data_IF_782555984352
#
_entry.id   IF_782555984352
#
_cell.length_a   1.000
_cell.length_b   1.000
_cell.length_c   1.000
_cell.angle_alpha   90.00
_cell.angle_beta   90.00
_cell.angle_gamma   90.00
#
_symmetry.space_group_name_H-M   'P 1'
#
loop_
_entity.id
_entity.type
_entity.pdbx_description
1 polymer ?
#
# COMPACT_ATOMS: atom_id res chain seq x y z
N UNK A 1 21.04 34.99 -10.28
CA UNK A 1 21.15 33.77 -10.00
C UNK A 1 20.80 33.08 -9.13
N UNK A 2 19.72 32.49 -8.68
CA UNK A 2 19.03 31.86 -7.19
C UNK A 2 20.89 31.17 -6.82
N UNK A 3 20.77 31.20 -5.24
CA UNK A 3 22.02 30.82 -4.89
C UNK A 3 22.15 29.97 -4.44
N UNK A 4 22.65 28.67 -4.76
CA UNK A 4 22.32 27.24 -4.56
C UNK A 4 23.09 26.91 -3.00
N UNK A 5 22.29 26.76 -2.09
CA UNK A 5 22.39 26.58 -0.75
C UNK A 5 22.04 24.75 -0.31
N UNK A 6 23.17 24.80 -0.01
CA UNK A 6 23.24 23.07 0.40
C UNK A 6 22.60 23.14 2.26
N UNK A 7 21.46 23.10 2.23
CA UNK A 7 20.63 23.06 3.32
C UNK A 7 19.94 21.60 3.44
N UNK A 8 19.21 21.20 4.64
CA UNK A 8 18.60 19.90 4.74
C UNK A 8 17.13 20.76 4.55
N UNK A 9 16.47 19.72 3.50
CA UNK A 9 14.91 20.01 2.94
C UNK A 9 13.84 20.32 4.02
N UNK A 10 13.19 21.42 3.85
CA UNK A 10 12.36 21.18 4.84
C UNK A 10 11.24 20.48 4.76
N UNK A 11 10.93 19.72 4.38
CA UNK A 11 9.98 18.24 4.29
C UNK A 11 10.66 17.11 5.11
N UNK A 12 11.49 17.52 5.73
CA UNK A 12 12.36 16.44 6.99
C UNK A 12 11.96 17.46 8.49
N UNK A 13 11.56 16.76 9.27
CA UNK A 13 11.48 17.00 10.64
C UNK A 13 13.08 17.24 10.81
N UNK A 14 13.41 18.26 11.78
CA UNK A 14 14.45 18.86 11.99
C UNK A 14 15.41 18.04 12.76
N UNK A 15 14.47 17.10 13.87
CA UNK A 15 15.05 16.35 14.47
C UNK A 15 13.86 14.82 14.92
N UNK A 16 14.15 13.59 14.60
CA UNK A 16 13.53 12.48 14.13
C UNK A 16 13.00 11.70 15.49
N UNK A 17 12.40 12.71 16.05
CA UNK A 17 11.69 12.63 17.73
C UNK A 17 11.17 11.42 17.72
N UNK A 18 10.31 10.77 16.94
CA UNK A 18 9.57 9.54 17.06
C UNK A 18 10.40 8.56 16.66
N UNK A 19 11.61 8.79 16.40
CA UNK A 19 12.57 7.09 16.08
C UNK A 19 13.51 6.66 17.45
N UNK A 20 12.92 5.32 17.73
CA UNK A 20 12.88 5.39 19.02
C UNK A 20 14.57 5.09 19.67
N UNK A 21 15.42 5.42 18.48
CA UNK A 21 17.04 5.07 18.51
C UNK A 21 17.70 6.18 19.42
N UNK A 22 18.52 6.26 20.33
CA UNK A 22 18.83 7.62 21.34
C UNK A 22 19.55 8.48 20.26
N UNK A 23 19.82 8.52 18.88
CA UNK A 23 20.26 9.59 17.82
C UNK A 23 19.25 9.67 17.21
N UNK A 24 18.53 10.82 17.34
CA UNK A 24 17.68 11.50 16.19
C UNK A 24 18.08 12.27 15.76
N UNK A 25 19.44 12.32 14.90
CA UNK A 25 19.82 13.28 14.02
C UNK A 25 19.79 12.03 12.70
N UNK A 26 19.71 10.54 13.28
CA UNK A 26 20.09 9.67 12.53
C UNK A 26 18.83 8.99 11.91
N UNK A 27 19.22 8.34 10.38
CA UNK A 27 18.13 7.12 10.08
C UNK A 27 18.16 5.95 10.50
N UNK A 28 17.49 5.29 10.68
CA UNK A 28 17.34 3.79 11.05
C UNK A 28 17.94 2.61 9.87
N UNK A 29 18.24 3.47 8.59
CA UNK A 29 18.71 2.87 7.21
C UNK A 29 20.62 2.58 7.71
N UNK A 30 20.75 0.95 6.77
CA UNK A 30 21.72 0.35 6.97
C UNK A 30 23.33 1.54 6.47
N UNK A 31 24.23 1.53 6.68
CA UNK A 31 25.21 1.97 5.95
C UNK A 31 25.33 1.83 4.13
N UNK A 32 25.39 2.53 3.04
CA UNK A 32 24.88 2.23 1.82
C UNK A 32 23.68 1.61 1.42
N UNK A 33 22.68 1.65 2.39
CA UNK A 33 21.36 1.65 2.00
C UNK A 33 20.90 2.60 1.11
N UNK A 34 20.10 2.62 -0.24
CA UNK A 34 19.77 3.17 -0.71
C UNK A 34 18.38 4.63 -0.67
N UNK A 35 17.87 4.03 0.68
CA UNK A 35 16.70 4.91 0.69
C UNK A 35 16.71 6.56 1.33
N UNK A 36 18.01 6.38 1.80
CA UNK A 36 18.30 7.88 2.05
C UNK A 36 18.75 8.79 0.81
N UNK A 37 18.91 8.33 -0.41
CA UNK A 37 18.95 9.01 -2.03
C UNK A 37 17.54 9.06 -1.77
N UNK A 38 16.62 8.46 -2.35
CA UNK A 38 15.16 8.34 -2.80
C UNK A 38 14.35 9.47 -1.86
N UNK A 39 14.78 9.43 -0.71
CA UNK A 39 14.37 10.43 0.47
C UNK A 39 14.79 11.50 0.37
N UNK A 40 16.28 12.27 -0.29
CA UNK A 40 16.60 12.97 -0.29
C UNK A 40 16.09 13.79 -1.52
N UNK A 41 15.96 12.91 -2.56
CA UNK A 41 15.12 13.17 -4.24
C UNK A 41 13.72 13.76 -3.77
N UNK A 42 12.59 12.73 -3.24
CA UNK A 42 11.57 13.27 -2.79
C UNK A 42 11.21 14.42 -2.13
N UNK A 43 12.72 14.73 -1.08
CA UNK A 43 11.90 15.92 -0.22
C UNK A 43 12.41 16.84 -0.94
N UNK A 44 13.56 17.01 -1.77
CA UNK A 44 14.07 18.16 -2.71
C UNK A 44 12.68 18.72 -3.85
N UNK A 45 12.36 17.33 -3.84
CA UNK A 45 10.80 17.55 -5.20
C UNK A 45 9.73 18.02 -4.53
N UNK A 46 9.29 17.66 -3.41
CA UNK A 46 8.38 18.48 -2.72
C UNK A 46 8.48 19.77 -2.36
N UNK A 47 9.69 19.67 -1.69
CA UNK A 47 10.39 21.28 -1.55
C UNK A 47 10.41 22.37 -2.74
N UNK A 48 11.26 21.90 -3.73
CA UNK A 48 11.01 22.81 -4.62
C UNK A 48 9.43 23.26 -5.67
N UNK A 49 8.41 22.42 -5.11
CA UNK A 49 7.49 22.25 -5.98
C UNK A 49 6.49 23.32 -5.08
N UNK A 50 7.29 23.58 -3.60
CA UNK A 50 6.17 23.89 -2.63
C UNK A 50 4.80 23.22 -2.76
N UNK A 51 5.34 21.98 -2.27
CA UNK A 51 3.64 20.95 -1.82
C UNK A 51 4.02 20.33 -0.71
N UNK A 52 4.62 20.33 0.19
CA UNK A 52 4.89 19.86 1.31
C UNK A 52 4.11 19.35 2.04
N UNK A 53 3.11 20.85 2.72
CA UNK A 53 1.73 20.57 3.57
C UNK A 53 0.91 19.58 2.56
N UNK A 54 0.68 19.94 1.62
CA UNK A 54 -0.37 18.62 0.08
C UNK A 54 0.07 17.46 0.37
N UNK A 55 1.08 17.18 1.14
CA UNK A 55 1.99 15.84 0.65
C UNK A 55 1.44 14.79 1.94
N UNK A 56 0.71 13.79 1.40
CA UNK A 56 0.33 12.15 1.96
C UNK A 56 1.36 11.39 1.80
N UNK A 57 2.40 10.67 2.49
CA UNK A 57 3.24 9.91 2.13
C UNK A 57 2.57 8.59 2.76
N UNK A 58 2.82 7.68 1.97
CA UNK A 58 2.33 6.10 2.51
C UNK A 58 3.60 5.31 2.70
N UNK A 59 3.54 5.08 3.47
CA UNK A 59 4.79 3.73 4.05
C UNK A 59 4.51 2.47 4.75
N UNK A 60 4.64 1.50 3.61
CA UNK A 60 3.74 -0.06 4.27
C UNK A 60 4.89 -0.44 4.76
N UNK A 61 4.68 -1.57 5.38
CA UNK A 61 5.57 -2.54 6.51
C UNK A 61 7.01 -2.86 5.14
N UNK A 62 8.22 -3.11 5.64
CA UNK A 62 9.04 -3.40 5.41
C UNK A 62 10.10 -2.07 5.85
N UNK A 63 10.89 -2.11 5.09
CA UNK A 63 12.87 -0.76 4.68
C UNK A 63 11.80 0.53 4.88
N UNK A 64 10.82 0.57 3.38
CA UNK A 64 10.40 1.29 2.85
C UNK A 64 8.92 2.35 4.29
N UNK A 65 9.37 1.42 5.37
CA UNK A 65 7.93 2.18 6.51
C UNK A 65 8.67 3.08 6.85
N UNK A 66 9.97 3.42 7.46
CA UNK A 66 10.87 4.26 8.39
C UNK A 66 10.20 5.69 7.29
N UNK A 67 9.97 5.97 6.56
CA UNK A 67 9.93 7.31 5.99
C UNK A 67 8.84 8.05 7.09
N UNK A 68 7.81 7.32 7.42
CA UNK A 68 7.51 8.24 8.59
C UNK A 68 7.95 8.86 9.51
N UNK A 69 8.74 8.30 9.70
CA UNK A 69 9.66 8.99 10.93
C UNK A 69 10.38 10.67 10.58
N UNK A 70 10.45 10.56 9.15
CA UNK A 70 11.45 11.78 8.48
C UNK A 70 10.95 12.85 8.35
N UNK A 71 9.83 12.20 7.77
CA UNK A 71 8.93 13.63 6.46
C UNK A 71 8.21 14.41 7.40
N UNK A 72 8.55 15.77 7.32
CA UNK A 72 7.27 16.39 7.81
C UNK A 72 6.14 16.86 6.95
N UNK A 73 5.23 15.64 6.73
CA UNK A 73 4.40 15.75 5.55
C UNK A 73 3.36 14.95 6.68
N UNK A 74 2.03 14.65 5.84
CA UNK A 74 1.11 13.95 6.12
C UNK A 74 1.36 12.69 5.88
N UNK A 75 1.39 11.28 6.73
CA UNK A 75 2.12 10.37 7.06
C UNK A 75 0.81 9.29 7.51
N UNK A 76 0.71 8.02 6.16
CA UNK A 76 -0.06 7.18 6.52
C UNK A 76 0.63 5.68 6.55
N UNK A 77 0.48 4.70 7.58
CA UNK A 77 1.15 3.64 7.83
C UNK A 77 0.37 2.53 7.13
N UNK A 78 0.61 2.08 6.07
CA UNK A 78 -0.13 1.31 5.70
C UNK A 78 0.36 -0.26 5.99
N UNK A 79 -0.77 -1.21 6.22
CA UNK A 79 -0.40 -2.92 5.95
C UNK A 79 -0.03 -3.15 5.13
N UNK A 80 1.01 -4.21 5.16
CA UNK A 80 1.80 -4.83 4.29
C UNK A 80 1.21 -5.48 3.03
N UNK A 81 1.24 -4.70 1.41
CA UNK A 81 0.62 -4.58 0.36
C UNK A 81 -0.39 -3.86 -0.11
N UNK A 82 -1.17 -3.24 0.73
CA UNK A 82 -2.01 -1.96 0.94
C UNK A 82 -1.83 -0.50 0.87
N UNK A 83 -0.41 -0.51 0.19
CA UNK A 83 -0.47 1.05 0.14
C UNK A 83 -0.95 1.84 -1.12
N UNK A 84 -1.03 1.13 -2.26
CA UNK A 84 -1.36 1.69 -3.51
C UNK A 84 -3.02 1.78 -3.08
N UNK A 85 -3.50 0.96 -2.38
CA UNK A 85 -5.17 0.95 -2.11
C UNK A 85 -5.59 1.77 -0.87
N UNK A 86 -4.43 1.90 -0.38
CA UNK A 86 -4.83 3.60 1.19
C UNK A 86 -4.62 4.77 0.11
N UNK A 87 -3.57 4.29 -0.61
CA UNK A 87 -3.19 6.00 -1.76
C UNK A 87 -4.52 6.07 -2.73
N UNK A 88 -5.70 5.28 -3.24
CA UNK A 88 -6.55 5.47 -4.18
C UNK A 88 -7.32 5.95 -2.86
N UNK A 89 -7.77 5.30 -1.48
CA UNK A 89 -8.60 6.52 -1.14
C UNK A 89 -8.21 7.38 -0.66
N UNK A 90 -7.07 8.32 -0.54
CA UNK A 90 -6.72 9.07 0.15
C UNK A 90 -6.66 10.36 -1.10
N UNK A 91 -6.05 9.60 -2.28
CA UNK A 91 -6.34 10.42 -3.48
C UNK A 91 -7.90 10.81 -3.73
N UNK A 92 -8.96 10.15 -3.88
CA UNK A 92 -10.08 10.33 -4.49
C UNK A 92 -11.15 11.31 -2.92
N UNK A 93 -10.47 10.79 -1.46
CA UNK A 93 -10.61 11.67 -0.43
C UNK A 93 -10.54 13.03 -0.25
N UNK A 94 -9.43 13.35 -1.27
CA UNK A 94 -8.44 14.31 -1.01
C UNK A 94 -7.69 14.60 -1.93
N UNK A 95 -8.93 15.03 -3.60
CA UNK A 95 -8.31 15.22 -4.68
C UNK A 95 -7.11 16.46 -4.75
N UNK A 96 -7.04 17.06 -4.49
CA UNK A 96 -5.67 17.93 -4.16
C UNK A 96 -4.50 17.92 -3.91
N UNK A 97 -4.39 16.49 -2.90
CA UNK A 97 -3.03 16.50 -2.05
C UNK A 97 -2.56 15.86 -2.76
N UNK A 98 -0.97 16.09 -2.79
CA UNK A 98 0.41 14.98 -3.61
C UNK A 98 0.28 13.66 -2.30
N UNK A 99 -0.06 12.40 -3.03
CA UNK A 99 -0.07 11.07 -2.44
C UNK A 99 1.24 10.56 -3.21
N UNK A 100 2.34 10.11 -1.89
CA UNK A 100 2.87 9.06 -2.56
C UNK A 100 3.13 7.90 -1.74
N UNK A 101 3.48 6.72 -3.07
CA UNK A 101 2.95 5.22 -2.17
C UNK A 101 4.27 5.27 -2.16
N UNK A 102 5.28 4.77 -0.87
CA UNK A 102 7.04 4.47 -0.90
C UNK A 102 6.70 2.68 -0.73
N UNK A 103 6.93 2.29 -1.79
CA UNK A 103 7.01 0.71 -1.66
C UNK A 103 8.22 -0.13 -1.70
N UNK A 104 8.37 -1.33 -0.97
CA UNK A 104 9.92 -2.29 -1.13
C UNK A 104 9.10 -3.23 -2.17
N UNK A 105 10.27 -4.13 -2.73
CA UNK A 105 9.74 -4.80 -3.96
C UNK A 105 8.72 -6.01 -3.11
N UNK A 106 8.66 -6.73 -1.93
CA UNK A 106 7.90 -7.56 -1.33
C UNK A 106 6.60 -7.46 -1.14
N UNK A 107 6.51 -5.40 -0.98
CA UNK A 107 5.19 -5.54 -0.45
C UNK A 107 4.40 -4.89 -1.64
N UNK A 108 5.05 -4.49 -2.81
CA UNK A 108 4.18 -3.94 -3.96
C UNK A 108 4.29 -4.93 -4.88
N UNK A 109 5.30 -5.81 -5.12
CA UNK A 109 5.08 -6.88 -6.09
C UNK A 109 5.03 -8.19 -5.94
N UNK A 110 4.60 -8.35 -4.17
CA UNK A 110 3.90 -9.82 -3.94
C UNK A 110 2.47 -9.49 -3.30
N UNK A 111 2.57 -9.16 -2.37
CA UNK A 111 1.13 -9.05 -1.80
C UNK A 111 0.24 -8.01 -2.07
N UNK A 112 1.21 -7.17 -2.14
CA UNK A 112 0.81 -6.24 -2.90
C UNK A 112 0.16 -6.03 -4.45
N UNK A 113 0.43 -7.10 -5.11
CA UNK A 113 0.38 -6.88 -6.65
C UNK A 113 -0.75 -6.56 -7.17
N UNK A 114 -2.00 -7.17 -6.90
CA UNK A 114 -3.39 -6.59 -7.18
C UNK A 114 -4.02 -5.11 -6.86
N UNK A 115 -3.39 -4.82 -5.63
CA UNK A 115 -3.68 -3.55 -5.55
C UNK A 115 -2.60 -2.15 -6.60
N UNK A 116 -1.63 -2.96 -6.68
CA UNK A 116 -0.77 -2.33 -8.01
C UNK A 116 -0.94 -2.56 -9.13
N UNK A 117 -1.78 -3.24 -9.30
CA UNK A 117 -2.21 -3.31 -11.20
C UNK A 117 -3.49 -2.81 -11.12
N UNK A 118 -4.55 -2.83 -10.08
CA UNK A 118 -5.69 -1.83 -10.14
C UNK A 118 -5.63 -0.53 -9.82
N UNK A 119 -4.84 0.03 -9.27
CA UNK A 119 -4.53 1.37 -8.91
C UNK A 119 -3.93 2.32 -10.51
N UNK A 120 -3.10 1.38 -11.04
CA UNK A 120 -2.38 1.59 -12.74
C UNK A 120 -3.27 1.59 -13.23
N UNK A 121 -4.12 0.53 -13.37
CA UNK A 121 -4.97 0.44 -14.70
C UNK A 121 -6.41 1.39 -14.55
N UNK A 122 -6.31 1.73 -13.04
CA UNK A 122 -7.41 2.63 -13.17
C UNK A 122 -6.69 4.54 -13.45
N UNK A 123 -5.44 4.57 -13.43
CA UNK A 123 -4.67 5.55 -13.59
C UNK A 123 -4.34 6.59 -12.61
N UNK A 124 -4.91 5.94 -11.00
CA UNK A 124 -5.15 6.62 -10.46
C UNK A 124 -4.07 8.01 -10.31
N UNK A 125 -4.18 9.20 -9.87
CA UNK A 125 -3.88 10.45 -9.81
C UNK A 125 -2.39 10.34 -8.69
N UNK A 126 -1.52 9.18 -8.57
CA UNK A 126 -1.05 9.02 -7.61
C UNK A 126 0.77 8.97 -8.16
N UNK A 127 1.88 9.00 -7.06
CA UNK A 127 3.13 8.93 -7.22
C UNK A 127 3.57 7.94 -6.42
N UNK A 128 3.96 6.64 -7.44
CA UNK A 128 4.57 5.47 -7.03
C UNK A 128 5.81 5.30 -7.21
N UNK A 129 6.47 4.83 -5.75
CA UNK A 129 8.47 5.11 -6.06
C UNK A 129 8.49 3.44 -4.99
N UNK A 130 8.91 2.60 -6.35
CA UNK A 130 8.86 1.10 -6.20
C UNK A 130 10.75 1.49 -5.42
N UNK A 131 11.17 0.64 -4.64
CA UNK A 131 12.56 0.51 -4.12
C UNK A 131 12.94 -1.06 -4.22
N UNK A 132 13.10 -1.22 -5.37
CA UNK A 132 13.66 -2.55 -5.64
C UNK A 132 14.80 -2.95 -5.80
N UNK A 133 15.17 -3.55 -4.16
CA UNK A 133 16.63 -4.24 -3.77
C UNK A 133 16.58 -5.86 -3.99
N UNK A 134 15.47 -6.24 -4.94
CA UNK A 134 15.37 -7.65 -4.70
C UNK A 134 15.88 -8.54 -3.73
N UNK A 135 15.04 -8.35 -2.24
CA UNK A 135 15.20 -9.06 -1.40
C UNK A 135 14.33 -8.46 -0.65
N UNK A 136 13.70 -9.29 0.31
CA UNK A 136 13.09 -8.62 1.57
C UNK A 136 14.07 -8.39 2.97
N UNK A 137 14.66 -6.72 2.80
CA UNK A 137 15.49 -6.69 3.51
C UNK A 137 14.88 -6.78 5.55
N UNK A 138 14.24 -6.32 5.58
CA UNK A 138 13.53 -6.39 6.85
C UNK A 138 13.46 -7.33 7.58
N UNK A 139 12.94 -8.35 6.77
CA UNK A 139 12.13 -9.54 7.80
C UNK A 139 13.91 -10.73 7.37
N UNK A 140 15.17 -9.91 7.40
CA UNK A 140 16.23 -11.25 7.42
C UNK A 140 16.82 -11.44 5.82
N UNK A 141 16.12 -11.19 4.65
CA UNK A 141 16.84 -11.47 3.83
C UNK A 141 16.20 -12.66 2.95
N UNK A 142 15.17 -12.66 2.96
CA UNK A 142 14.18 -13.39 1.91
C UNK A 142 13.97 -13.32 0.71
N UNK A 143 13.45 -14.26 -0.09
CA UNK A 143 13.35 -14.28 -1.83
C UNK A 143 12.07 -13.11 -1.94
N UNK A 144 12.26 -12.42 -2.79
CA UNK A 144 11.28 -11.17 -2.93
C UNK A 144 10.79 -11.61 -4.82
N UNK A 145 9.68 -11.49 -5.58
CA UNK A 145 9.33 -11.56 -6.84
C UNK A 145 10.45 -10.79 -7.55
N UNK A 146 11.19 -9.65 -7.02
CA UNK A 146 12.26 -9.40 -8.24
C UNK A 146 13.62 -10.32 -7.67
N UNK A 147 13.93 -10.91 -6.75
CA UNK A 147 15.48 -11.49 -7.06
C UNK A 147 15.39 -12.57 -7.71
N UNK A 148 16.60 -12.17 -7.98
CA UNK A 148 17.27 -12.54 -9.30
C UNK A 148 17.81 -13.94 -9.19
N UNK A 149 17.71 -14.60 -10.85
CA UNK A 149 18.09 -15.82 -11.08
C UNK A 149 19.22 -16.62 -10.23
N UNK A 150 19.81 -17.55 -9.53
CA UNK A 150 20.51 -17.61 -8.84
C UNK A 150 20.87 -16.95 -7.77
N UNK A 151 20.10 -16.03 -7.35
CA UNK A 151 20.76 -15.31 -6.11
C UNK A 151 20.09 -16.03 -5.31
N UNK A 152 20.79 -16.40 -3.88
CA UNK A 152 20.84 -17.31 -2.84
C UNK A 152 20.18 -15.98 -1.81
N UNK A 153 19.00 -16.52 -1.04
CA UNK A 153 18.49 -15.68 0.11
C UNK A 153 18.00 -16.63 1.32
N UNK A 154 17.40 -15.97 2.20
CA UNK A 154 17.40 -17.14 3.35
C UNK A 154 16.35 -18.21 3.39
N UNK A 155 15.41 -18.06 2.23
CA UNK A 155 14.15 -19.28 1.64
C UNK A 155 14.51 -19.59 0.44
N UNK A 156 15.56 -19.30 -0.27
CA UNK A 156 16.22 -19.82 -1.42
C UNK A 156 17.75 -20.39 -1.18
N UNK A 157 18.25 -20.99 -0.77
CA UNK A 157 19.66 -21.36 -0.11
C UNK A 157 20.05 -21.74 -1.35
N UNK A 158 19.38 -22.55 -2.40
CA UNK A 158 20.10 -22.99 -3.40
C UNK A 158 20.41 -21.77 -4.91
N UNK A 159 19.56 -20.75 -4.34
CA UNK A 159 18.99 -19.77 -5.70
C UNK A 159 18.02 -19.47 -6.02
N UNK A 160 17.64 -18.83 -6.44
CA UNK A 160 16.38 -18.66 -7.29
C UNK A 160 16.21 -19.64 -8.70
N UNK A 161 15.77 -20.66 -8.78
CA UNK A 161 15.51 -21.57 -9.86
C UNK A 161 13.95 -21.36 -10.56
N UNK A 162 14.12 -20.58 -11.92
CA UNK A 162 12.54 -20.52 -12.78
C UNK A 162 12.18 -21.67 -12.70
N UNK A 163 12.80 -22.44 -12.46
CA UNK A 163 11.34 -23.92 -12.21
C UNK A 163 10.65 -24.34 -11.37
N UNK A 164 11.21 -23.83 -10.01
CA UNK A 164 10.44 -24.04 -8.71
C UNK A 164 10.02 -22.95 -8.83
N UNK A 165 10.52 -21.74 -8.67
CA UNK A 165 10.03 -20.07 -7.83
C UNK A 165 9.83 -19.14 -9.15
N UNK A 166 9.46 -19.69 -10.13
CA UNK A 166 9.50 -18.49 -11.36
C UNK A 166 10.53 -17.65 -11.85
N UNK A 167 10.00 -16.98 -12.69
CA UNK A 167 11.65 -16.00 -13.15
C UNK A 167 11.40 -14.34 -12.47
N UNK A 168 11.88 -14.20 -11.97
CA UNK A 168 12.10 -11.91 -11.26
C UNK A 168 10.72 -11.52 -12.35
N UNK A 169 9.91 -10.56 -11.29
CA UNK A 169 8.79 -9.94 -11.80
C UNK A 169 9.20 -8.90 -12.43
N UNK A 170 9.04 -8.45 -13.60
CA UNK A 170 9.65 -7.21 -14.25
C UNK A 170 8.17 -6.15 -14.40
N UNK A 171 8.28 -4.90 -12.80
CA UNK A 171 6.94 -4.73 -13.13
C UNK A 171 6.98 -3.20 -14.05
N UNK A 172 7.87 -2.75 -14.03
CA UNK A 172 7.60 -1.36 -15.37
C UNK A 172 7.05 -1.93 -16.64
N UNK A 173 7.67 -3.32 -16.94
CA UNK A 173 7.30 -4.31 -18.07
C UNK A 173 5.60 -4.44 -18.07
N UNK A 174 5.63 -4.73 -17.03
CA UNK A 174 4.10 -5.58 -16.78
C UNK A 174 3.10 -4.31 -16.83
N UNK A 175 3.12 -2.99 -16.19
CA UNK A 175 2.45 -2.00 -16.08
C UNK A 175 2.58 -1.19 -17.44
N UNK A 176 3.48 -1.74 -17.93
CA UNK A 176 3.12 -0.96 -19.65
C UNK A 176 2.64 -1.92 -20.33
N UNK A 177 2.03 -2.69 -19.59
CA UNK A 177 0.80 -3.73 -20.79
C UNK A 177 -0.65 -2.89 -20.32
N UNK A 178 -0.92 -2.03 -19.68
CA UNK A 178 -1.30 -1.20 -19.32
C UNK A 178 -2.52 -0.09 -20.18
N UNK A 179 -3.01 0.32 -20.32
CA UNK A 179 -3.93 1.21 -20.70
C UNK A 179 -3.23 2.71 -19.68
N UNK A 180 -3.90 2.92 -18.68
CA UNK A 180 -4.10 3.98 -17.82
C UNK A 180 -2.91 4.66 -17.78
N UNK A 181 -1.35 3.74 -16.91
CA UNK A 181 -0.53 4.36 -16.69
C UNK A 181 0.26 6.13 -17.76
N UNK A 182 0.63 6.69 -16.79
CA UNK A 182 0.90 7.72 -17.66
C UNK A 182 2.70 7.89 -17.96
N UNK A 183 3.44 7.72 -17.01
CA UNK A 183 4.65 7.57 -16.61
C UNK A 183 5.15 6.73 -16.34
N UNK A 184 6.18 5.61 -16.37
CA UNK A 184 6.65 4.38 -15.81
C UNK A 184 8.43 4.51 -16.37
N UNK A 185 9.21 4.77 -15.45
CA UNK A 185 10.69 5.02 -15.61
C UNK A 185 11.29 4.28 -14.50
N UNK A 186 12.28 3.40 -15.62
CA UNK A 186 13.23 2.39 -14.01
C UNK A 186 14.56 3.12 -14.21
N UNK A 187 15.02 3.81 -13.10
CA UNK A 187 16.52 4.32 -12.84
C UNK A 187 17.03 3.74 -11.77
N UNK A 188 18.06 4.15 -11.23
CA UNK A 188 19.18 3.17 -10.36
C UNK A 188 19.86 4.08 -9.71
N UNK A 189 20.28 3.69 -8.72
CA UNK A 189 21.43 4.12 -7.47
C UNK A 189 23.02 3.92 -8.10
N UNK A 190 22.83 3.05 -8.50
CA UNK A 190 24.73 2.54 -8.79
C UNK A 190 25.62 3.52 -8.84
N UNK A 191 25.42 5.14 -9.73
CA UNK A 191 26.56 5.40 -9.63
C UNK A 191 26.20 7.27 -9.74
N UNK A 192 27.03 8.32 -10.02
CA UNK A 192 26.65 9.62 -9.53
C UNK A 192 24.93 9.80 -11.06
N UNK A 193 26.06 9.51 -12.39
CA UNK A 193 24.89 9.87 -13.47
C UNK A 193 23.74 9.55 -13.28
N UNK A 194 23.07 8.02 -12.85
CA UNK A 194 22.02 7.23 -12.94
C UNK A 194 21.47 7.92 -11.34
N UNK A 195 22.11 8.29 -9.71
CA UNK A 195 21.51 9.14 -9.13
C UNK A 195 20.64 10.31 -9.45
N UNK A 196 21.45 11.20 -10.58
CA UNK A 196 21.13 12.51 -10.93
C UNK A 196 19.90 12.19 -12.15
N UNK A 197 19.74 11.12 -13.18
CA UNK A 197 18.74 10.71 -13.43
C UNK A 197 17.43 9.73 -12.61
N UNK A 198 17.53 9.30 -11.46
CA UNK A 198 16.64 9.15 -10.78
C UNK A 198 15.87 10.34 -9.78
N UNK A 199 16.88 11.05 -9.14
CA UNK A 199 16.94 12.72 -9.04
C UNK A 199 15.68 13.17 -9.99
N UNK A 200 15.58 12.94 -11.03
CA UNK A 200 14.99 13.57 -12.35
C UNK A 200 13.63 12.46 -12.93
N UNK A 201 13.99 11.51 -12.22
CA UNK A 201 12.63 11.05 -12.59
C UNK A 201 11.47 11.11 -11.43
N UNK A 202 11.79 11.33 -10.31
CA UNK A 202 11.02 11.18 -9.08
C UNK A 202 10.61 12.44 -9.24
N UNK A 203 11.39 14.25 -9.37
CA UNK A 203 10.55 15.76 -9.93
C UNK A 203 9.42 15.28 -10.92
N UNK A 204 10.06 14.81 -11.64
CA UNK A 204 8.96 14.23 -12.94
C UNK A 204 7.43 13.28 -12.32
N UNK A 205 7.77 12.48 -11.90
CA UNK A 205 6.96 11.78 -11.45
C UNK A 205 5.63 12.81 -10.23
N UNK A 206 6.41 13.83 -9.68
CA UNK A 206 5.46 14.27 -8.42
C UNK A 206 4.79 15.52 -9.93
N UNK A 207 5.48 16.07 -10.76
CA UNK A 207 5.14 17.38 -11.39
C UNK A 207 4.11 16.68 -12.15
N UNK A 208 4.14 15.69 -12.79
CA UNK A 208 2.50 15.10 -13.21
C UNK A 208 1.47 14.90 -12.78
N UNK A 209 1.83 14.42 -11.11
CA UNK A 209 0.60 14.34 -10.11
C UNK A 209 0.50 15.78 -10.02
N UNK A 210 0.98 16.94 -9.60
CA UNK A 210 0.39 18.15 -9.30
C UNK A 210 -0.18 18.56 -11.05
N UNK A 211 -0.36 18.17 -12.17
CA UNK A 211 -0.73 18.38 -13.18
C UNK A 211 -1.64 17.69 -13.39
N UNK A 212 -1.87 17.04 -12.38
CA UNK A 212 -3.35 15.86 -12.48
C UNK A 212 -3.19 15.02 -14.05
N UNK A 213 -2.22 14.79 -14.65
CA UNK A 213 -1.86 14.20 -15.47
C UNK A 213 -2.10 12.29 -15.46
N UNK A 214 -2.14 12.04 -13.94
CA UNK A 214 -2.32 10.22 -13.94
C UNK A 214 -1.40 9.72 -13.36
N UNK A 215 -1.41 8.55 -12.80
CA UNK A 215 -0.70 7.27 -12.72
C UNK A 215 1.13 7.81 -12.90
N UNK A 216 1.84 7.71 -12.22
CA UNK A 216 3.16 7.63 -11.95
C UNK A 216 3.86 6.31 -11.24
N UNK A 217 4.93 5.34 -12.26
CA UNK A 217 6.00 5.29 -11.10
C UNK A 217 7.33 5.00 -11.50
N UNK A 218 7.94 4.96 -10.34
CA UNK A 218 9.29 5.17 -10.58
C UNK A 218 9.63 4.19 -9.93
N UNK A 219 10.56 2.88 -10.70
CA UNK A 219 11.42 1.72 -10.05
C UNK A 219 12.74 2.37 -9.86
N UNK A 220 13.24 2.25 -8.83
CA UNK A 220 14.42 2.59 -8.53
C UNK A 220 14.91 1.47 -8.16
N UNK A 221 16.20 0.91 -8.81
CA UNK A 221 17.22 -0.18 -8.74
C UNK A 221 17.96 0.02 -6.94
N UNK A 222 17.88 -0.54 -5.87
CA UNK A 222 18.69 0.89 -4.75
C UNK A 222 19.53 -0.78 -4.29
N UNK A 223 20.13 -0.34 -3.58
CA UNK A 223 21.42 -0.91 -2.64
C UNK A 223 20.68 -1.61 -1.25
N UNK A 224 20.34 -2.68 -1.29
CA UNK A 224 21.17 -3.57 0.20
C UNK A 224 21.75 -3.97 1.06
N UNK A 225 23.25 -4.02 1.14
CA UNK A 225 24.43 -3.91 1.58
C UNK A 225 23.77 -5.32 2.44
N UNK A 226 23.41 -4.80 3.57
CA UNK A 226 22.66 -6.04 4.76
C UNK A 226 22.11 -7.07 4.40
N UNK A 227 21.00 -6.98 3.27
CA UNK A 227 20.66 -8.11 2.81
C UNK A 227 21.10 -9.13 2.02
N UNK A 228 22.19 -8.68 1.30
CA UNK A 228 22.88 -9.23 -0.14
C UNK A 228 24.23 -9.66 0.95
N UNK A 229 24.58 -8.84 1.97
CA UNK A 229 25.44 -9.74 2.84
C UNK A 229 26.81 -9.38 1.80
N UNK A 230 26.64 -7.75 1.43
CA UNK A 230 28.30 -7.81 0.77
C UNK A 230 28.46 -5.89 1.39
N UNK A 231 29.34 -5.80 0.72
CA UNK A 231 29.80 -4.30 1.24
C UNK A 231 29.47 -3.94 0.71
N UNK A 232 29.29 -2.29 1.02
CA UNK A 232 28.35 -0.75 0.34
C UNK A 232 29.09 -0.95 -1.07
N UNK A 233 30.36 -0.40 -1.13
CA UNK A 233 31.02 -0.50 -2.70
C UNK A 233 30.13 -1.89 -3.70
N UNK A 234 30.49 -2.81 -2.97
CA UNK A 234 30.40 -3.94 -4.31
C UNK A 234 28.89 -4.11 -4.12
N UNK A 235 28.05 -3.78 -3.36
CA UNK A 235 26.48 -3.82 -4.08
C UNK A 235 26.23 -2.52 -4.78
N UNK A 236 26.63 -1.28 -5.04
CA UNK A 236 26.74 -0.45 -6.26
C UNK A 236 27.04 -1.35 -7.32
N UNK A 237 28.50 -1.98 -7.96
CA UNK A 237 28.56 -2.65 -8.93
C UNK A 237 27.97 -4.27 -8.92
N UNK A 238 27.37 -4.69 -8.08
CA UNK A 238 26.18 -5.88 -8.41
C UNK A 238 25.20 -5.14 -8.91
N UNK A 239 24.36 -4.03 -8.57
CA UNK A 239 23.51 -3.27 -9.28
C UNK A 239 23.81 -2.87 -10.55
N UNK A 240 24.86 -2.75 -10.73
CA UNK A 240 25.40 -2.22 -12.52
C UNK A 240 25.36 -3.80 -13.51
N UNK A 241 26.25 -4.61 -12.54
CA UNK A 241 26.59 -5.75 -13.74
C UNK A 241 25.50 -6.66 -13.72
N UNK A 242 24.95 -7.00 -12.60
CA UNK A 242 23.76 -7.88 -12.92
C UNK A 242 22.13 -7.44 -12.63
N UNK A 243 22.05 -6.72 -11.60
CA UNK A 243 20.03 -6.16 -11.58
C UNK A 243 20.36 -5.05 -13.15
N UNK A 244 21.15 -5.20 -13.51
CA UNK A 244 20.35 -3.78 -14.91
C UNK A 244 20.62 -4.84 -15.98
N UNK A 245 21.15 -6.11 -15.88
CA UNK A 245 20.84 -7.07 -16.92
C UNK A 245 19.05 -7.60 -16.94
N UNK A 246 19.05 -7.52 -15.52
CA UNK A 246 17.51 -8.49 -15.44
C UNK A 246 16.35 -6.69 -15.62
N UNK A 247 16.42 -6.42 -15.16
CA UNK A 247 16.19 -4.83 -14.98
C UNK A 247 16.50 -3.64 -15.83
N UNK A 248 16.85 -3.75 -17.02
CA UNK A 248 16.77 -2.62 -17.87
C UNK A 248 16.73 -1.00 -17.49
N UNK A 249 17.39 -0.21 -17.34
CA UNK A 249 17.14 1.03 -17.19
C UNK A 249 16.82 1.47 -18.26
N UNK A 250 15.21 2.64 -18.24
CA UNK A 250 15.15 3.31 -18.89
C UNK A 250 13.84 4.20 -18.90
N UNK A 251 12.71 4.94 -19.86
CA UNK A 251 11.53 5.37 -19.47
C UNK A 251 10.93 4.33 -20.67
N UNK A 252 9.90 3.59 -19.77
CA UNK A 252 9.10 2.36 -20.42
C UNK A 252 7.47 3.38 -21.12
N UNK A 253 6.93 4.47 -20.24
CA UNK A 253 6.21 5.07 -21.04
C UNK A 253 6.56 6.48 -20.34
N UNK A 254 5.86 7.44 -21.15
CA UNK A 254 6.05 8.69 -20.55
C UNK A 254 5.08 9.50 -22.43
N UNK A 255 3.47 10.02 -21.54
CA UNK A 255 2.66 10.48 -21.88
C UNK A 255 2.23 11.86 -21.52
N UNK A 256 2.92 12.12 -20.64
CA UNK A 256 2.61 13.65 -19.65
C UNK A 256 2.46 14.47 -20.72
N UNK A 257 2.96 14.63 -21.73
CA UNK A 257 2.86 15.64 -22.78
C UNK A 257 1.26 15.52 -23.81
N UNK A 258 0.75 14.32 -24.00
CA UNK A 258 -0.40 14.01 -24.94
C UNK A 258 -1.58 13.55 -23.68
N UNK A 259 -1.55 13.24 -22.56
CA UNK A 259 -2.51 13.46 -21.35
C UNK A 259 -3.01 14.71 -21.40
N UNK A 260 -4.36 15.39 -21.17
CA UNK A 260 -5.01 16.35 -20.44
C UNK A 260 -5.19 16.11 -19.21
N UNK A 261 -4.47 17.30 -18.49
CA UNK A 261 -5.21 17.14 -16.48
C UNK A 261 -6.87 16.78 -16.43
N UNK A 262 -6.44 15.34 -15.90
CA UNK A 262 -7.70 15.04 -15.24
C UNK A 262 -8.22 15.82 -13.91
N UNK A 263 -9.87 16.33 -14.38
CA UNK A 263 -10.40 16.87 -13.28
C UNK A 263 -10.80 16.09 -12.48
N UNK A 264 -10.34 15.87 -11.23
CA UNK A 264 -10.86 15.44 -10.39
C UNK A 264 -11.81 15.85 -9.23
N UNK A 265 -12.71 15.57 -9.11
CA UNK A 265 -13.88 16.55 -7.89
C UNK A 265 -13.82 15.68 -6.78
N UNK A 266 -13.75 16.44 -5.50
CA UNK A 266 -14.55 15.29 -4.51
C UNK A 266 -15.66 15.19 -4.50
N UNK A 267 -16.20 14.01 -4.60
CA UNK A 267 -17.33 13.44 -4.32
C UNK A 267 -17.84 13.30 -3.15
N UNK A 268 -19.40 13.91 -2.90
CA UNK A 268 -19.51 14.16 -1.15
C UNK A 268 -20.96 13.66 -1.82
N UNK A 269 -21.12 12.34 -0.96
CA UNK A 269 -21.88 11.06 -1.29
C UNK A 269 -23.45 11.66 -0.70
N UNK A 270 -24.59 11.39 -1.66
CA UNK A 270 -25.94 11.59 -0.87
C UNK A 270 -26.66 10.79 -1.11
N UNK A 271 -26.85 10.34 0.56
CA UNK A 271 -27.42 8.95 0.77
C UNK A 271 -29.00 8.69 -0.33
N UNK A 272 -29.67 10.02 -0.46
CA UNK A 272 -30.80 9.85 -1.74
C UNK A 272 -30.39 9.04 -2.84
N UNK A 273 -29.36 10.05 -3.53
CA UNK A 273 -28.90 9.81 -4.90
C UNK A 273 -28.06 8.38 -4.55
N UNK A 274 -27.76 7.66 -3.87
CA UNK A 274 -27.08 6.28 -3.88
C UNK A 274 -28.82 5.63 -3.60
N UNK A 275 -29.19 5.90 -3.09
CA UNK A 275 -30.74 4.83 -2.96
C UNK A 275 -31.20 5.03 -4.65
N UNK A 276 -31.37 6.14 -4.58
CA UNK A 276 -32.16 6.14 -6.54
C UNK A 276 -30.52 5.34 -7.27
N UNK A 277 -29.51 6.00 -7.13
CA UNK A 277 -28.77 4.50 -8.31
C UNK A 277 -28.78 3.59 -8.01
N UNK A 278 -29.08 3.00 -6.70
CA UNK A 278 -28.91 1.44 -6.65
C UNK A 278 -29.81 0.97 -6.33
N UNK A 279 -31.61 1.75 -7.07
CA UNK A 279 -32.87 1.08 -7.57
C UNK A 279 -33.77 0.85 -5.92
N UNK A 280 -33.22 1.24 -5.10
CA UNK A 280 -33.58 1.04 -3.37
C UNK A 280 -34.67 2.20 -3.18
N UNK A 281 -35.14 2.80 -4.32
CA UNK A 281 -36.55 3.88 -3.89
C UNK A 281 -38.17 3.12 -3.49
N UNK A 282 -37.95 1.80 -4.11
CA UNK A 282 -39.28 0.77 -3.73
C UNK A 282 -39.10 -0.03 -3.07
N UNK A 283 -37.48 0.25 -1.59
CA UNK A 283 -37.25 -1.16 -0.81
C UNK A 283 -38.50 -1.03 -0.07
N UNK A 284 -39.53 -1.99 0.06
CA UNK A 284 -41.10 -1.85 0.89
C UNK A 284 -40.25 -2.53 1.57
N UNK A 285 -40.18 -1.19 3.58
CA UNK A 285 -39.93 -1.91 4.59
C UNK A 285 -41.31 -2.83 4.69
N UNK A 286 -40.44 -4.25 4.83
CA UNK A 286 -41.45 -4.84 5.41
C UNK A 286 -41.02 -4.92 6.63
N UNK A 287 -42.31 -4.04 7.32
CA UNK A 287 -42.30 -3.95 9.04
C UNK A 287 -42.88 -5.36 8.99
N UNK A 288 -42.08 -6.69 9.82
CA UNK A 288 -42.57 -8.13 10.79
C UNK A 288 -43.43 -6.90 12.04
N UNK A 289 -44.13 -7.74 12.22
CA UNK A 289 -45.05 -7.32 13.58
C UNK A 289 -44.01 -7.67 14.87
N UNK A 290 -43.66 -6.71 15.43
CA UNK A 290 -42.22 -7.05 16.98
C UNK A 290 -43.49 -7.10 18.00
N UNK A 291 -43.28 -8.30 17.99
CA UNK A 291 -43.40 -9.01 19.22
C UNK A 291 -42.77 -8.53 20.61
N UNK A 292 -43.10 -7.75 21.87
CA UNK A 292 -42.43 -7.56 22.75
C UNK A 292 -41.64 -9.05 23.53
N UNK A 293 -40.78 -9.26 23.65
CA UNK A 293 -40.16 -10.66 23.86
C UNK A 293 -40.11 -10.61 25.75
N UNK A 294 -40.30 -11.73 26.21
CA UNK A 294 -40.41 -11.53 27.97
C UNK A 294 -38.99 -11.27 28.16
N UNK A 295 -39.25 -10.48 29.28
CA UNK A 295 -37.63 -9.72 29.86
C UNK A 295 -36.38 -10.63 29.85
N UNK A 296 -36.57 -12.23 29.97
CA UNK A 296 -35.33 -13.04 30.49
C UNK A 296 -34.54 -13.30 28.58
N UNK A 297 -35.57 -12.91 27.80
CA UNK A 297 -35.45 -12.68 26.23
C UNK A 297 -35.09 -11.64 25.42
N UNK A 298 -35.10 -10.46 26.12
CA UNK A 298 -34.65 -9.35 25.66
C UNK A 298 -33.05 -9.09 25.41
N UNK A 299 -32.74 -8.64 24.32
CA UNK A 299 -31.00 -8.03 24.20
C UNK A 299 -30.19 -9.62 24.29
N UNK A 300 -30.60 -10.53 23.34
CA UNK A 300 -29.87 -11.83 23.84
C UNK A 300 -28.28 -11.33 22.87
N UNK A 301 -27.16 -12.45 23.92
CA UNK A 301 -26.23 -12.79 23.56
C UNK A 301 -26.22 -14.31 23.27
N UNK A 302 -26.06 -14.61 21.65
CA UNK A 302 -25.90 -15.88 21.66
C UNK A 302 -24.49 -16.47 21.05
N UNK A 303 -24.12 -17.41 21.41
CA UNK A 303 -22.66 -18.41 21.20
C UNK A 303 -22.85 -19.67 20.65
N UNK A 304 -22.98 -19.84 19.39
CA UNK A 304 -22.83 -21.28 18.81
C UNK A 304 -21.51 -21.89 18.77
N UNK A 305 -21.32 -22.91 19.01
CA UNK A 305 -19.98 -23.47 19.02
C UNK A 305 -20.18 -25.13 18.76
N UNK A 306 -19.13 -25.45 18.01
CA UNK A 306 -19.69 -26.93 17.38
C UNK A 306 -18.81 -27.28 16.39
N UNK A 307 -19.06 -29.08 15.70
CA UNK A 307 -18.46 -29.17 14.54
C UNK A 307 -19.55 -29.26 13.49
N UNK A 308 -18.87 -29.17 12.33
CA UNK A 308 -19.48 -29.13 10.92
C UNK A 308 -20.48 -27.62 10.49
N UNK A 309 -19.22 -27.20 10.55
CA UNK A 309 -19.43 -25.39 10.60
C UNK A 309 -20.15 -24.20 9.85
N UNK A 310 -20.33 -24.90 8.62
CA UNK A 310 -20.91 -24.52 7.70
C UNK A 310 -22.93 -24.00 8.37
N UNK A 311 -23.22 -24.95 9.10
CA UNK A 311 -24.27 -25.00 9.72
C UNK A 311 -24.53 -24.54 11.28
N UNK A 312 -23.05 -23.78 11.50
CA UNK A 312 -23.21 -22.82 13.13
C UNK A 312 -23.03 -21.64 12.00
N UNK A 313 -22.27 -21.04 11.05
CA UNK A 313 -22.86 -19.84 10.49
C UNK A 313 -24.05 -19.72 9.64
N UNK A 314 -24.28 -20.68 9.01
CA UNK A 314 -26.23 -20.46 8.36
C UNK A 314 -27.00 -20.22 9.83
N UNK A 315 -26.73 -20.78 10.97
CA UNK A 315 -27.74 -20.50 12.56
C UNK A 315 -27.14 -19.09 12.97
N UNK A 316 -26.20 -18.70 12.89
CA UNK A 316 -25.48 -17.25 13.11
C UNK A 316 -26.10 -16.37 12.56
N UNK A 317 -25.89 -17.01 10.92
CA UNK A 317 -26.85 -15.76 9.36
C UNK A 317 -27.90 -15.74 9.76
N UNK A 318 -29.00 -17.02 9.83
CA UNK A 318 -30.11 -16.82 10.40
C UNK A 318 -31.12 -16.18 11.09
N UNK A 319 -30.14 -16.45 12.91
CA UNK A 319 -30.55 -15.42 13.37
C UNK A 319 -30.68 -13.90 13.70
N UNK A 320 -29.37 -13.42 12.66
CA UNK A 320 -28.50 -11.74 12.58
C UNK A 320 -30.30 -11.40 11.36
N UNK A 321 -30.06 -12.38 10.72
CA UNK A 321 -31.17 -12.12 9.45
C UNK A 321 -32.82 -11.65 10.40
N UNK A 322 -33.30 -12.29 11.22
CA UNK A 322 -34.07 -12.11 12.09
C UNK A 322 -34.31 -11.70 12.56
N UNK A 323 -33.41 -11.29 13.66
CA UNK A 323 -33.04 -9.94 14.42
C UNK A 323 -33.38 -8.36 13.54
N UNK A 324 -32.91 -8.82 12.18
CA UNK A 324 -32.33 -7.21 11.44
C UNK A 324 -34.12 -7.09 11.13
N UNK A 325 -34.50 -8.26 10.63
CA UNK A 325 -36.05 -8.06 10.17
C UNK A 325 -37.15 -7.87 11.29
N UNK A 326 -36.92 -7.82 12.14
CA UNK A 326 -37.48 -7.30 13.39
C UNK A 326 -37.10 -6.34 14.00
N UNK A 327 -36.15 -5.01 12.98
CA UNK A 327 -35.87 -4.25 13.45
C UNK A 327 -35.27 -3.78 14.64
N UNK A 328 -34.15 -4.95 15.02
CA UNK A 328 -32.74 -4.70 16.32
C UNK A 328 -31.45 -4.44 15.76
N UNK A 329 -30.89 -3.90 16.43
CA UNK A 329 -29.58 -4.10 16.38
C UNK A 329 -28.66 -5.27 16.07
N UNK A 330 -28.42 -5.81 15.15
CA UNK A 330 -27.20 -7.04 15.47
C UNK A 330 -25.79 -6.67 15.02
N UNK A 331 -25.18 -7.54 15.76
CA UNK A 331 -23.99 -8.00 15.30
C UNK A 331 -23.57 -9.33 15.32
N UNK A 332 -23.03 -10.00 14.28
CA UNK A 332 -22.83 -11.27 14.30
C UNK A 332 -21.40 -11.22 13.98
N UNK A 333 -20.58 -12.17 14.30
CA UNK A 333 -19.01 -12.56 14.62
C UNK A 333 -19.08 -13.98 14.32
N UNK A 334 -18.74 -14.60 12.82
CA UNK A 334 -17.98 -15.91 12.81
C UNK A 334 -16.52 -16.06 12.96
N UNK A 335 -16.06 -17.42 13.33
CA UNK A 335 -15.27 -17.77 13.88
C UNK A 335 -15.30 -19.27 12.96
N UNK A 336 -14.43 -19.48 11.82
CA UNK A 336 -14.52 -20.59 11.20
C UNK A 336 -13.03 -20.82 11.20
N UNK A 337 -12.70 -22.38 11.08
CA UNK A 337 -11.45 -22.77 10.83
C UNK A 337 -11.34 -23.24 9.51
N UNK A 338 -10.07 -23.15 8.73
CA UNK A 338 -9.92 -23.78 7.40
C UNK A 338 -10.54 -25.00 6.99
N UNK A 339 -10.95 -26.16 7.64
CA UNK A 339 -11.24 -27.42 7.81
C UNK A 339 -13.41 -27.20 7.20
N UNK A 340 -13.05 -27.09 5.85
CA UNK A 340 -14.60 -27.21 5.59
C UNK A 340 -16.02 -28.11 5.31
N UNK A 341 -15.23 -29.15 6.01
CA UNK A 341 -16.09 -30.38 6.33
C UNK A 341 -15.65 -30.61 7.40
N UNK A 342 -15.66 -30.16 8.74
CA UNK A 342 -15.80 -30.95 9.81
C UNK A 342 -14.80 -29.86 11.20
N UNK A 343 -14.15 -28.74 10.83
CA UNK A 343 -13.50 -28.32 11.62
C UNK A 343 -14.74 -27.49 13.07
N UNK A 344 -13.80 -27.45 14.36
CA UNK A 344 -14.68 -26.36 15.26
C UNK A 344 -14.76 -25.33 14.31
N UNK A 345 -16.29 -24.77 14.57
CA UNK A 345 -16.33 -23.30 14.40
C UNK A 345 -17.74 -22.90 15.43
N UNK A 346 -17.50 -21.24 15.67
CA UNK A 346 -18.61 -20.30 16.49
C UNK A 346 -19.00 -19.27 15.64
N UNK A 347 -19.77 -19.24 16.29
CA UNK A 347 -20.49 -17.39 15.85
C UNK A 347 -21.06 -17.00 17.17
N UNK A 348 -20.80 -15.45 17.08
CA UNK A 348 -21.49 -15.13 18.31
C UNK A 348 -22.62 -14.30 17.81
N UNK A 349 -23.95 -13.87 17.96
CA UNK A 349 -24.72 -12.82 17.32
C UNK A 349 -25.38 -12.07 18.90
N UNK A 350 -25.50 -10.93 18.41
CA UNK A 350 -25.86 -10.66 19.42
C UNK A 350 -27.13 -9.51 18.84
N UNK A 351 -28.33 -9.67 19.58
CA UNK A 351 -29.31 -9.20 18.96
C UNK A 351 -29.74 -7.89 20.24
N UNK A 352 -29.88 -6.63 19.89
CA UNK A 352 -30.31 -5.53 20.62
C UNK A 352 -31.19 -4.37 20.45
N UNK A 353 -32.31 -3.94 21.04
CA UNK A 353 -32.95 -2.97 20.95
C UNK A 353 -32.03 -1.48 20.73
N UNK A 354 -30.94 -1.33 21.01
CA UNK A 354 -29.93 -0.72 20.84
C UNK A 354 -28.91 -0.46 20.21
N UNK A 355 -28.00 0.61 19.65
CA UNK A 355 -26.66 0.03 18.73
C UNK A 355 -25.68 -0.87 19.79
N UNK A 356 -25.58 -1.78 18.94
CA UNK A 356 -24.70 -2.26 19.15
C UNK A 356 -23.35 -1.69 18.90
N UNK A 357 -22.71 -0.74 19.93
CA UNK A 357 -21.52 -0.73 20.13
C UNK A 357 -19.90 -0.87 19.73
N UNK A 358 -19.89 -1.98 20.42
CA UNK A 358 -18.61 -3.21 20.30
C UNK A 358 -19.61 -4.77 20.70
N UNK A 359 -19.25 -5.21 19.87
CA UNK A 359 -19.39 -6.95 19.79
C UNK A 359 -18.43 -7.34 20.63
N UNK A 360 -18.73 -7.20 22.13
CA UNK A 360 -18.30 -8.11 23.53
C UNK A 360 -17.60 -9.59 23.05
N UNK A 361 -16.77 -9.93 22.84
CA UNK A 361 -16.06 -11.28 22.37
C UNK A 361 -16.16 -11.90 24.31
N UNK A 362 -17.23 -12.64 24.73
CA UNK A 362 -17.03 -13.19 26.05
C UNK A 362 -16.40 -14.40 25.96
#
# INVERSE_FOLDING_TARGET
MAKTEWTKSTAFYDEYFRNPNPDKKSTHYCPGCGHGNVHKFLAEALEDFGVIDQSVIISPVGCSVFAYYYFDTGNIQAAHGRAAAAATGIKRAHPHSIVVSYQGDGDLAAIGTAELIHSANRGENITVLFINNAIYGMTGGQMAPTTLVGQKTTTSPRGRDPLNEGSPVRVCELLNSLDAPVYLERVSLHDVKHRAKARMAVRKAIKNQIDGKGYSLVEVLSPCPSGWKMDPVDSLKWIEEEMTRVFPLGVFRDRSNEIEPRQMKKYIANAKEIKEQLGLNELQEKAFSQTTPEEKYQNPAIKAAGFGGQGILLLGVGLAQAGMMEGYHVSWIPSYGPEMRGGTANCHVQISEKTVGSPVVS
#
